data_IF_610157463678
#
_entry.id   IF_610157463678
#
_cell.length_a   1.000
_cell.length_b   1.000
_cell.length_c   1.000
_cell.angle_alpha   90.00
_cell.angle_beta   90.00
_cell.angle_gamma   90.00
#
_symmetry.space_group_name_H-M   'P 1'
#
loop_
_entity.id
_entity.type
_entity.pdbx_description
1 polymer ?
#
# COMPACT_ATOMS: atom_id res chain seq x y z
N UNK A 1 4.64 11.37 15.30
CA UNK A 1 3.64 12.27 14.74
C UNK A 1 2.20 12.28 15.38
N UNK A 2 1.79 13.05 14.65
CA UNK A 2 0.24 12.94 15.34
C UNK A 2 -0.81 11.95 14.09
N UNK A 3 -1.48 11.28 14.36
CA UNK A 3 -2.47 10.25 13.36
C UNK A 3 -3.74 10.64 13.46
N UNK A 4 -3.66 11.55 12.63
CA UNK A 4 -4.87 11.63 11.62
C UNK A 4 -5.77 10.84 10.54
N UNK A 5 -5.54 9.97 9.88
CA UNK A 5 -6.49 9.60 8.80
C UNK A 5 -6.28 7.83 9.56
N UNK A 6 -5.10 7.50 10.03
CA UNK A 6 -5.45 5.74 10.43
C UNK A 6 -5.51 5.18 12.07
N UNK A 7 -6.55 6.11 12.45
CA UNK A 7 -6.91 6.01 13.73
C UNK A 7 -6.94 4.49 13.93
N UNK A 8 -7.76 3.79 13.09
CA UNK A 8 -8.17 2.32 13.50
C UNK A 8 -6.98 1.18 13.40
N UNK A 9 -5.76 1.95 12.74
CA UNK A 9 -4.99 1.04 12.53
C UNK A 9 -3.93 0.98 13.55
N UNK A 10 -3.82 2.26 14.41
CA UNK A 10 -3.39 2.83 15.97
C UNK A 10 -3.76 2.32 17.11
N UNK A 11 -5.27 1.93 17.21
CA UNK A 11 -5.71 1.18 17.61
C UNK A 11 -6.01 -0.33 18.31
N UNK A 12 -5.65 -0.61 17.01
CA UNK A 12 -5.58 -2.16 16.93
C UNK A 12 -4.42 -2.75 15.89
N UNK A 13 -2.84 -2.57 16.64
CA UNK A 13 -1.96 -3.16 15.97
C UNK A 13 -1.81 -4.79 16.03
N UNK A 14 -2.24 -5.36 16.44
CA UNK A 14 -2.13 -6.89 16.65
C UNK A 14 -3.41 -7.72 16.46
N UNK A 15 -3.39 -8.96 15.36
CA UNK A 15 -4.36 -10.15 15.23
C UNK A 15 -3.49 -10.99 15.73
N UNK A 16 -4.27 -12.44 16.31
CA UNK A 16 -3.49 -13.55 16.20
C UNK A 16 -1.75 -13.67 16.56
N UNK A 17 -1.77 -13.06 17.63
CA UNK A 17 0.11 -13.08 17.90
C UNK A 17 0.60 -12.62 16.64
N UNK A 18 0.33 -11.91 15.81
CA UNK A 18 1.23 -11.13 14.57
C UNK A 18 0.88 -9.68 15.13
N UNK A 19 1.86 -8.82 14.74
CA UNK A 19 2.04 -6.93 15.47
C UNK A 19 2.43 -6.66 14.36
N UNK A 20 2.12 -5.30 14.26
CA UNK A 20 2.44 -4.29 13.51
C UNK A 20 4.10 -4.08 13.69
N UNK A 21 4.77 -3.80 12.62
CA UNK A 21 6.28 -3.23 13.00
C UNK A 21 6.56 -1.81 12.24
N UNK A 22 6.28 -0.85 13.12
CA UNK A 22 6.72 0.57 12.72
C UNK A 22 8.11 0.90 12.01
N UNK A 23 8.11 1.98 11.15
CA UNK A 23 9.38 2.81 10.22
C UNK A 23 9.35 3.74 10.92
N UNK A 24 11.10 3.82 11.20
CA UNK A 24 11.05 5.23 11.63
C UNK A 24 10.93 6.40 10.85
N UNK A 25 10.67 7.58 11.46
CA UNK A 25 10.69 8.76 10.52
C UNK A 25 11.90 8.72 9.61
N UNK A 26 13.14 8.92 9.91
CA UNK A 26 14.42 8.65 9.06
C UNK A 26 14.64 7.51 8.08
N UNK A 27 13.53 6.51 8.12
CA UNK A 27 13.39 5.07 6.83
C UNK A 27 12.58 6.39 6.32
N UNK A 28 11.44 6.79 6.36
CA UNK A 28 10.50 6.92 5.71
C UNK A 28 10.99 8.06 4.84
N UNK A 29 11.86 9.19 5.59
CA UNK A 29 12.61 10.29 4.48
C UNK A 29 13.38 10.15 4.13
N UNK A 30 14.26 8.21 4.21
CA UNK A 30 15.11 8.09 2.89
C UNK A 30 13.81 7.17 1.60
N UNK A 31 12.76 6.66 1.64
CA UNK A 31 11.55 6.12 1.09
C UNK A 31 11.72 7.71 0.45
N UNK A 32 11.21 8.71 1.14
CA UNK A 32 10.42 9.90 -0.05
C UNK A 32 11.54 10.21 -0.58
N UNK A 33 12.72 10.36 -0.32
CA UNK A 33 13.92 10.62 -1.20
C UNK A 33 13.93 10.09 -2.43
N UNK A 34 14.01 8.34 -2.68
CA UNK A 34 14.38 7.79 -3.68
C UNK A 34 12.36 7.78 -4.22
N UNK A 35 11.61 7.46 -3.82
CA UNK A 35 9.96 7.06 -4.94
C UNK A 35 9.16 8.45 -4.98
N UNK A 36 9.72 9.72 -4.44
CA UNK A 36 9.09 10.72 -4.55
C UNK A 36 10.25 11.95 -4.97
N UNK A 37 11.19 11.54 -5.03
CA UNK A 37 12.27 12.60 -5.31
C UNK A 37 12.86 13.82 -4.55
N UNK A 38 12.12 12.90 -3.15
CA UNK A 38 12.56 14.23 -1.72
C UNK A 38 11.17 14.85 -1.22
N UNK A 39 9.97 14.62 -2.04
CA UNK A 39 9.13 15.70 -1.73
C UNK A 39 8.53 14.40 -0.44
N UNK A 40 7.94 14.64 0.18
CA UNK A 40 7.16 14.56 1.33
C UNK A 40 5.74 12.97 0.40
N UNK A 41 5.88 12.08 1.28
CA UNK A 41 4.32 11.40 1.11
C UNK A 41 3.34 12.36 1.40
N UNK A 42 1.85 11.24 0.91
CA UNK A 42 1.27 11.46 1.46
C UNK A 42 0.93 11.02 3.25
N UNK A 43 0.46 12.19 3.77
CA UNK A 43 -0.12 11.70 5.07
C UNK A 43 -0.65 10.44 5.38
N UNK A 44 -1.39 10.38 4.58
CA UNK A 44 -1.65 8.52 5.21
C UNK A 44 -0.73 7.39 4.84
N UNK A 45 0.05 8.07 4.02
CA UNK A 45 1.13 6.67 3.40
C UNK A 45 2.24 6.95 4.76
N UNK A 46 2.41 8.62 5.06
CA UNK A 46 3.56 8.71 5.63
C UNK A 46 2.93 7.90 7.05
N UNK A 47 1.80 7.97 7.69
CA UNK A 47 1.24 7.49 9.03
C UNK A 47 1.10 5.99 9.07
N UNK A 48 0.67 5.26 7.80
CA UNK A 48 0.73 3.63 7.39
C UNK A 48 2.57 3.00 7.94
N UNK A 49 3.35 3.84 7.18
CA UNK A 49 4.63 3.17 7.27
C UNK A 49 5.31 3.44 8.65
N UNK A 50 4.66 4.81 9.40
CA UNK A 50 5.11 4.87 11.09
C UNK A 50 4.58 4.13 11.45
N UNK A 51 3.15 3.35 11.54
CA UNK A 51 2.73 2.29 12.27
C UNK A 51 2.92 1.32 11.89
N UNK A 52 3.29 1.16 10.80
CA UNK A 52 3.07 -0.81 10.18
C UNK A 52 3.79 -0.34 8.90
N UNK A 53 4.96 -0.03 8.94
CA UNK A 53 5.69 -0.06 7.65
C UNK A 53 6.52 -1.51 7.01
N UNK A 54 6.99 -1.71 8.43
CA UNK A 54 7.69 -3.26 8.49
C UNK A 54 7.04 -4.38 8.17
N UNK A 55 5.46 -4.35 9.11
CA UNK A 55 4.80 -5.34 8.80
C UNK A 55 3.53 -4.83 9.53
N UNK A 56 2.65 -5.14 8.36
CA UNK A 56 0.99 -4.66 8.94
C UNK A 56 -0.15 -6.18 8.73
N UNK A 57 -0.82 -5.99 9.88
CA UNK A 57 -1.85 -7.09 9.73
C UNK A 57 -2.75 -7.09 8.88
N UNK A 58 -2.68 -5.98 8.03
CA UNK A 58 -4.25 -5.87 7.22
C UNK A 58 -3.63 -5.58 5.90
N UNK A 59 -2.31 -5.20 5.48
CA UNK A 59 -1.68 -5.52 4.02
C UNK A 59 -0.64 -6.41 3.76
N UNK A 60 -0.45 -6.52 3.28
CA UNK A 60 0.69 -8.21 2.36
C UNK A 60 1.56 -7.38 2.01
N UNK A 61 2.57 -7.34 2.40
CA UNK A 61 4.06 -6.96 1.59
C UNK A 61 4.88 -7.88 0.95
N UNK A 62 4.31 -8.89 0.66
CA UNK A 62 5.12 -10.32 0.34
C UNK A 62 5.79 -10.42 0.80
N UNK A 63 6.31 -11.25 0.06
CA UNK A 63 8.17 -12.17 0.47
C UNK A 63 9.12 -11.14 0.36
N UNK A 64 8.62 -9.95 0.44
CA UNK A 64 9.68 -8.93 0.19
C UNK A 64 10.44 -8.28 2.06
N UNK A 65 11.36 -8.75 2.18
CA UNK A 65 11.95 -8.46 3.59
C UNK A 65 11.97 -6.67 3.67
N UNK A 66 11.55 -5.74 2.53
CA UNK A 66 11.91 -4.44 3.02
C UNK A 66 10.59 -3.51 2.16
N UNK A 67 10.63 -2.11 2.68
CA UNK A 67 9.65 -1.55 1.77
C UNK A 67 10.33 -1.40 0.23
N UNK A 68 11.57 -1.57 0.55
CA UNK A 68 12.18 -1.02 -1.23
C UNK A 68 12.57 -2.23 -1.85
N UNK A 69 12.25 -3.48 -0.99
CA UNK A 69 12.18 -4.53 -1.83
C UNK A 69 11.06 -4.68 -2.68
N UNK A 70 10.06 -4.37 -1.63
CA UNK A 70 8.33 -4.32 -2.39
C UNK A 70 8.35 -3.30 -4.05
N UNK A 71 9.45 -2.40 -3.33
CA UNK A 71 8.92 -1.36 -4.71
C UNK A 71 9.48 -1.53 -6.39
N UNK A 72 10.82 -2.26 -6.09
CA UNK A 72 11.39 -2.95 -6.53
C UNK A 72 10.67 -4.24 -7.38
N UNK A 73 10.36 -5.18 -6.45
CA UNK A 73 9.64 -6.10 -7.19
C UNK A 73 8.19 -5.58 -8.13
N UNK A 74 8.13 -4.77 -7.70
CA UNK A 74 6.54 -4.02 -8.47
C UNK A 74 6.69 -3.50 -9.77
N UNK A 75 8.17 -2.81 -9.92
CA UNK A 75 8.96 -1.96 -10.79
C UNK A 75 9.24 -3.14 -11.84
N UNK A 76 9.91 -3.99 -11.35
CA UNK A 76 10.63 -4.92 -12.13
C UNK A 76 9.42 -5.84 -13.26
N UNK A 77 8.22 -6.60 -12.35
CA UNK A 77 7.45 -6.69 -12.88
C UNK A 77 6.47 -5.96 -13.69
N UNK A 78 6.17 -4.78 -13.62
CA UNK A 78 5.59 -4.00 -14.55
C UNK A 78 6.40 -3.96 -15.86
N UNK A 79 7.52 -3.61 -15.25
CA UNK A 79 8.82 -3.45 -17.16
C UNK A 79 9.02 -4.97 -17.73
N UNK A 80 8.30 -6.14 -17.20
CA UNK A 80 8.38 -7.42 -17.81
C UNK A 80 7.43 -7.69 -18.70
N UNK A 81 5.71 -6.72 -18.18
CA UNK A 81 5.10 -6.61 -19.08
C UNK A 81 4.68 -5.47 -19.83
N UNK A 82 5.56 -5.16 -19.69
CA UNK A 82 5.57 -3.42 -20.62
C UNK A 82 4.87 -2.77 -20.27
N UNK A 83 4.70 -2.27 -18.47
CA UNK A 83 3.74 -1.73 -18.05
C UNK A 83 4.77 -0.15 -17.77
N UNK A 84 3.97 0.66 -17.54
CA UNK A 84 4.67 1.82 -17.17
C UNK A 84 2.98 3.23 -16.19
N UNK A 85 3.03 3.20 -14.92
CA UNK A 85 2.76 4.51 -14.16
C UNK A 85 4.00 5.82 -14.59
N UNK A 86 3.54 6.83 -15.41
CA UNK A 86 4.01 7.44 -15.34
C UNK A 86 4.10 8.81 -14.14
N UNK A 87 3.28 8.54 -13.53
CA UNK A 87 3.10 9.80 -12.19
C UNK A 87 3.92 8.72 -11.04
N UNK A 88 4.18 9.36 -10.17
CA UNK A 88 5.16 9.27 -8.59
C UNK A 88 3.75 8.49 -7.84
N UNK A 89 4.35 7.01 -7.42
CA UNK A 89 3.62 5.94 -7.27
C UNK A 89 3.99 5.27 -6.02
N UNK A 90 3.33 4.55 -4.97
CA UNK A 90 3.81 3.39 -4.22
C UNK A 90 3.43 2.61 -3.99
N UNK A 91 3.72 1.13 -3.92
CA UNK A 91 3.09 0.33 -3.94
C UNK A 91 2.60 0.20 -2.37
N UNK A 92 1.49 -0.29 -2.08
CA UNK A 92 0.92 -0.83 -0.36
C UNK A 92 0.98 -2.20 -0.28
N UNK A 93 0.28 -2.78 -1.25
CA UNK A 93 -0.20 -4.30 -0.51
C UNK A 93 0.78 -4.89 -2.18
N UNK A 94 0.81 -6.21 -1.92
CA UNK A 94 1.09 -7.48 -3.34
C UNK A 94 -0.05 -8.42 -3.19
N UNK A 95 -0.89 -9.15 -3.46
CA UNK A 95 -2.05 -10.14 -3.62
C UNK A 95 -2.08 -10.96 -4.29
N UNK A 96 -3.03 -11.76 -4.09
CA UNK A 96 -3.03 -13.13 -5.28
C UNK A 96 -2.02 -13.00 -6.21
N UNK A 97 -1.55 -14.33 -5.50
CA UNK A 97 0.17 -15.15 -5.64
C UNK A 97 0.95 -14.09 -6.50
N UNK A 98 1.35 -12.42 -5.83
CA UNK A 98 1.82 -11.73 -6.89
C UNK A 98 1.11 -11.23 -7.94
N UNK A 99 0.11 -11.44 -8.60
CA UNK A 99 -0.36 -11.08 -10.00
C UNK A 99 -1.23 -9.70 -10.34
N UNK A 100 -0.89 -9.01 -9.18
CA UNK A 100 -1.66 -7.29 -8.68
C UNK A 100 -1.26 -6.79 -7.35
N UNK A 101 -1.11 -5.84 -7.55
CA UNK A 101 -0.62 -5.11 -6.16
C UNK A 101 -1.37 -3.76 -6.09
N UNK A 102 -1.74 -3.48 -4.95
CA UNK A 102 -2.65 -2.13 -4.47
C UNK A 102 -1.10 -1.00 -4.64
N UNK A 103 -2.00 0.50 -5.19
CA UNK A 103 -0.87 1.15 -4.84
C UNK A 103 -1.72 2.80 -4.75
N UNK A 104 -0.89 3.43 -4.22
CA UNK A 104 -1.16 5.41 -4.22
C UNK A 104 -0.30 6.11 -4.99
N UNK A 105 -1.43 7.02 -5.85
CA UNK A 105 -0.59 8.37 -6.44
C UNK A 105 0.09 9.11 -5.37
N UNK A 106 1.67 9.69 -5.37
CA UNK A 106 2.13 10.37 -4.42
C UNK A 106 1.82 11.84 -5.01
N UNK A 107 1.43 12.28 -5.98
CA UNK A 107 0.86 13.43 -5.96
C UNK A 107 -0.92 13.97 -5.64
N UNK A 108 -1.54 12.86 -5.27
CA UNK A 108 -2.63 12.84 -5.03
C UNK A 108 -3.56 13.56 -3.80
N UNK A 109 -2.71 14.34 -3.06
CA UNK A 109 -2.77 14.93 -1.34
C UNK A 109 -2.37 14.28 -0.95
N UNK A 110 -2.80 14.42 0.63
CA UNK A 110 -2.56 14.04 2.40
C UNK A 110 -3.38 12.42 2.02
N UNK A 111 -4.72 12.19 1.24
CA UNK A 111 -5.62 11.05 1.57
C UNK A 111 -6.00 10.59 0.19
N UNK A 112 -4.63 10.35 -0.36
CA UNK A 112 -5.11 9.45 -2.10
C UNK A 112 -5.78 8.58 -2.36
N UNK A 113 -6.41 8.66 -3.69
CA UNK A 113 -7.24 7.22 -4.09
C UNK A 113 -6.35 5.82 -4.11
N UNK A 114 -7.06 4.84 -3.46
CA UNK A 114 -6.47 3.73 -3.78
C UNK A 114 -6.30 3.05 -5.34
N UNK A 115 -5.69 2.68 -6.02
CA UNK A 115 -5.82 2.00 -6.89
C UNK A 115 -5.16 0.60 -7.24
N UNK A 116 -5.80 -0.58 -7.80
CA UNK A 116 -5.27 -1.93 -8.33
C UNK A 116 -4.67 -1.87 -9.63
N UNK A 117 -3.81 -2.52 -9.73
CA UNK A 117 -2.87 -2.66 -10.87
C UNK A 117 -2.84 -4.39 -11.16
N UNK A 118 -2.79 -4.79 -12.77
CA UNK A 118 -2.28 -6.23 -13.08
C UNK A 118 -1.46 -6.01 -13.58
N UNK A 119 -0.18 -6.82 -13.27
CA UNK A 119 0.84 -7.09 -14.33
C UNK A 119 0.22 -7.45 -15.90
N UNK A 120 -0.44 -8.33 -15.92
CA UNK A 120 -0.77 -8.88 -17.28
C UNK A 120 -1.64 -8.18 -17.80
N UNK A 121 -2.62 -8.81 -18.71
CA UNK A 121 -3.82 -8.16 -19.42
C UNK A 121 -5.24 -8.80 -18.58
N UNK A 122 -5.84 -7.44 -17.86
CA UNK A 122 -7.13 -7.33 -17.60
C UNK A 122 -8.34 -6.95 -18.00
N UNK A 123 -9.37 -7.05 -17.58
CA UNK A 123 -10.84 -6.86 -18.34
C UNK A 123 -11.67 -5.91 -16.88
N UNK A 124 -11.65 -4.93 -16.63
CA UNK A 124 -12.36 -3.99 -15.84
C UNK A 124 -13.56 -3.09 -16.78
N UNK A 125 -14.98 -4.40 -16.43
CA UNK A 125 -16.21 -3.26 -16.64
C UNK A 125 -16.38 -3.82 -17.94
N UNK A 126 -16.16 -5.12 -18.85
CA UNK A 126 -15.77 -5.05 -20.36
C UNK A 126 -14.88 -4.53 -21.19
N UNK A 127 -14.21 -3.38 -20.15
CA UNK A 127 -12.96 -2.88 -20.97
C UNK A 127 -11.61 -3.43 -20.54
N UNK A 128 -10.49 -3.79 -21.36
CA UNK A 128 -9.08 -4.39 -21.65
C UNK A 128 -8.30 -3.15 -20.38
N UNK A 129 -8.02 -3.47 -19.67
CA UNK A 129 -7.10 -2.52 -18.70
C UNK A 129 -6.17 -3.17 -17.61
N UNK A 130 -5.17 -2.36 -17.29
CA UNK A 130 -4.54 -3.24 -16.49
C UNK A 130 -4.31 -2.23 -14.46
N UNK A 131 -5.05 -1.02 -14.84
CA UNK A 131 -5.38 -0.21 -13.92
C UNK A 131 -6.61 0.20 -13.43
N UNK A 132 -7.28 -0.01 -12.50
CA UNK A 132 -8.54 0.84 -11.84
C UNK A 132 -8.49 1.49 -10.60
N UNK A 133 -9.21 2.61 -10.22
CA UNK A 133 -9.54 3.24 -9.31
C UNK A 133 -10.29 2.10 -8.60
N UNK A 134 -9.62 2.22 -6.93
CA UNK A 134 -10.62 1.28 -6.04
C UNK A 134 -11.66 2.28 -5.37
N UNK A 135 -12.38 1.19 -5.25
CA UNK A 135 -13.82 1.63 -4.09
C UNK A 135 -14.00 0.79 -2.78
N UNK A 136 -13.77 1.05 -1.70
CA UNK A 136 -13.41 2.31 -1.14
C UNK A 136 -12.11 2.66 -1.24
N UNK A 137 -11.45 3.96 -0.76
CA UNK A 137 -10.44 4.51 -0.82
C UNK A 137 -9.66 4.20 0.19
N UNK A 138 -8.05 4.32 0.23
CA UNK A 138 -7.22 3.90 0.68
C UNK A 138 -7.65 3.03 2.61
N UNK A 139 -7.84 4.68 2.73
CA UNK A 139 -8.07 4.38 4.55
C UNK A 139 -9.20 3.56 4.91
N UNK A 140 -10.03 3.93 3.81
CA UNK A 140 -11.37 3.43 4.37
C UNK A 140 -11.13 1.51 3.55
N UNK A 141 -9.93 1.15 2.88
CA UNK A 141 -9.86 -0.10 2.95
C UNK A 141 -9.30 -0.42 4.71
N UNK A 142 -8.45 -0.17 4.93
CA UNK A 142 -7.50 -0.53 6.09
C UNK A 142 -8.55 -0.52 7.19
N UNK A 143 -9.64 0.44 7.77
CA UNK A 143 -10.72 0.79 8.46
C UNK A 143 -11.73 -0.76 8.19
N UNK A 144 -11.88 -1.00 6.61
CA UNK A 144 -13.05 -2.53 6.74
C UNK A 144 -12.03 -3.47 6.56
N UNK A 145 -11.06 -3.50 6.28
CA UNK A 145 -10.06 -5.06 6.79
C UNK A 145 -9.74 -4.96 8.14
N UNK A 146 -9.47 -3.99 9.09
CA UNK A 146 -9.45 -4.13 10.71
C UNK A 146 -11.13 -4.45 11.41
N UNK A 147 -11.93 -4.26 10.62
CA UNK A 147 -13.02 -4.52 10.82
C UNK A 147 -13.18 -6.08 10.65
N UNK A 148 -13.17 -6.60 9.60
CA UNK A 148 -12.43 -8.19 9.28
C UNK A 148 -12.05 -8.49 10.58
N UNK A 149 -10.74 -7.68 10.54
CA UNK A 149 -9.86 -8.80 11.30
C UNK A 149 -10.76 -8.79 13.14
N UNK A 150 -11.37 -7.69 13.82
CA UNK A 150 -12.01 -7.80 14.75
C UNK A 150 -13.31 -8.45 14.63
N UNK A 151 -14.12 -9.10 13.64
CA UNK A 151 -14.77 -10.39 13.26
C UNK A 151 -14.17 -11.93 13.33
N UNK A 152 -13.07 -11.82 13.49
CA UNK A 152 -12.35 -12.91 13.25
C UNK A 152 -12.18 -13.75 11.67
N UNK A 153 -12.43 -12.85 10.95
CA UNK A 153 -12.27 -12.99 9.32
C UNK A 153 -10.72 -12.66 9.08
N UNK A 154 -10.68 -13.40 7.71
CA UNK A 154 -9.35 -12.86 7.13
C UNK A 154 -9.54 -11.54 6.29
N UNK A 155 -8.16 -10.72 7.02
CA UNK A 155 -8.45 -9.79 5.66
C UNK A 155 -8.10 -9.37 4.60
N UNK A 156 -7.40 -10.32 4.07
CA UNK A 156 -6.91 -10.93 2.63
C UNK A 156 -8.14 -11.27 1.67
#
# INVERSE_FOLDING_TARGET
MEIKYLKELEKNPARDGFINKPMSLSEIEQLELTYNNGNPFPMALKELLSLAGHDCIVLDYGLNETQSELQEFVRENMAEENRVISRPFYAVDVYNAFDQFLFIYLDDGDNPPLYEAYYGDNTFGGQVGWIRKMQPNFVNLINLRIQSVKEGLNPF
#
